data_IF_245123357151
#
_entry.id   IF_245123357151
#
_cell.length_a   1.000
_cell.length_b   1.000
_cell.length_c   1.000
_cell.angle_alpha   90.00
_cell.angle_beta   90.00
_cell.angle_gamma   90.00
#
_symmetry.space_group_name_H-M   'P 1'
#
loop_
_entity.id
_entity.type
_entity.pdbx_description
1 polymer ?
#
# COMPACT_ATOMS: atom_id res chain seq x y z
N UNK A 1 52.03 3.06 32.37
CA UNK A 1 51.01 3.45 33.18
C UNK A 1 49.87 5.19 32.60
N UNK A 2 49.26 4.99 32.59
CA UNK A 2 48.35 6.06 32.65
C UNK A 2 47.83 5.56 31.13
N UNK A 3 45.95 5.71 30.66
CA UNK A 3 44.89 5.15 31.31
C UNK A 3 44.03 4.37 30.54
N UNK A 4 43.15 3.82 31.21
CA UNK A 4 41.77 4.11 31.63
C UNK A 4 40.85 4.03 30.47
N UNK A 5 39.97 2.63 30.29
CA UNK A 5 38.97 2.17 29.23
C UNK A 5 37.38 2.88 30.47
N UNK A 6 36.99 3.62 29.81
CA UNK A 6 35.57 4.55 30.27
C UNK A 6 34.69 3.76 29.23
N UNK A 7 33.90 3.42 29.55
CA UNK A 7 32.65 2.72 28.64
C UNK A 7 31.51 3.58 29.38
N UNK A 8 30.79 4.37 28.36
CA UNK A 8 29.80 4.85 29.38
C UNK A 8 28.29 4.12 29.19
N UNK A 9 27.94 3.64 29.63
CA UNK A 9 26.85 3.67 30.50
C UNK A 9 24.97 2.87 29.68
N UNK A 10 24.45 1.60 29.74
CA UNK A 10 23.08 1.85 29.86
C UNK A 10 22.08 2.76 29.80
N UNK A 11 21.50 2.68 29.19
CA UNK A 11 20.51 3.84 28.84
C UNK A 11 19.20 3.18 29.25
N UNK A 12 18.60 3.51 30.52
CA UNK A 12 17.25 2.50 30.97
C UNK A 12 16.46 3.88 30.65
N UNK A 13 15.32 3.67 29.78
CA UNK A 13 14.02 4.68 29.97
C UNK A 13 13.05 3.87 30.55
N UNK A 14 12.58 5.05 31.23
CA UNK A 14 11.25 4.98 32.00
C UNK A 14 10.26 4.70 31.51
N UNK A 15 9.27 3.59 32.13
CA UNK A 15 7.88 3.95 31.88
C UNK A 15 7.12 4.53 32.86
N UNK A 16 6.49 6.10 32.65
CA UNK A 16 5.42 6.52 33.23
C UNK A 16 3.95 6.10 32.74
N UNK A 17 3.26 5.37 33.76
CA UNK A 17 2.06 5.36 33.76
C UNK A 17 1.21 6.44 34.61
N UNK A 18 0.82 7.24 34.19
CA UNK A 18 -0.17 8.22 34.72
C UNK A 18 -2.05 7.59 34.22
N UNK A 19 -2.54 7.31 35.59
CA UNK A 19 -3.62 6.99 35.54
C UNK A 19 -4.17 8.60 35.65
N UNK A 20 -5.83 8.48 35.51
CA UNK A 20 -6.61 9.47 35.94
C UNK A 20 -8.29 9.51 35.29
N UNK A 21 -8.77 8.84 35.89
CA UNK A 21 -10.25 9.26 36.04
C UNK A 21 -10.72 10.39 36.30
N UNK A 22 -11.95 10.22 35.57
CA UNK A 22 -12.86 11.69 35.80
C UNK A 22 -14.11 12.04 35.43
N UNK A 23 -15.36 11.66 35.89
CA UNK A 23 -16.81 11.45 35.51
C UNK A 23 -17.42 12.68 35.05
N UNK A 24 -18.55 12.21 33.99
CA UNK A 24 -19.76 13.11 33.80
C UNK A 24 -19.64 14.55 33.95
N UNK A 25 -20.13 15.17 32.91
CA UNK A 25 -20.99 16.40 32.77
C UNK A 25 -22.06 16.50 31.45
N UNK A 26 -23.18 16.26 31.53
CA UNK A 26 -23.97 17.18 30.79
C UNK A 26 -23.93 18.57 30.48
N UNK A 27 -24.02 19.67 29.85
CA UNK A 27 -24.71 20.85 29.54
C UNK A 27 -24.68 20.91 28.04
N UNK A 28 -26.36 21.72 27.44
CA UNK A 28 -26.62 22.13 26.61
C UNK A 28 -26.31 22.87 26.03
N UNK A 29 -26.03 23.52 25.06
CA UNK A 29 -24.73 24.67 23.80
C UNK A 29 -25.89 24.31 22.97
N UNK A 30 -26.66 25.41 22.28
CA UNK A 30 -27.07 25.57 21.01
C UNK A 30 -26.19 26.50 20.15
N UNK A 31 -26.18 26.07 18.70
CA UNK A 31 -25.47 26.54 17.32
C UNK A 31 -24.22 27.40 17.48
N UNK A 32 -23.55 28.01 16.42
CA UNK A 32 -24.07 27.08 15.08
C UNK A 32 -23.72 26.31 13.89
N UNK A 33 -23.88 26.19 12.42
CA UNK A 33 -23.84 25.63 11.77
C UNK A 33 -22.23 25.67 11.03
N UNK A 34 -21.43 24.43 10.58
CA UNK A 34 -20.18 24.58 9.96
C UNK A 34 -19.31 23.72 10.45
N UNK A 35 -20.06 22.59 10.30
CA UNK A 35 -19.13 20.84 10.11
C UNK A 35 -20.09 20.41 8.78
N UNK A 36 -18.75 20.33 7.47
CA UNK A 36 -19.08 19.84 6.82
C UNK A 36 -20.01 18.19 6.55
N UNK A 37 -20.85 18.43 6.12
CA UNK A 37 -21.31 16.53 5.99
C UNK A 37 -20.17 16.20 5.08
N UNK A 38 -19.40 15.92 5.48
CA UNK A 38 -18.78 15.33 4.86
C UNK A 38 -19.57 13.46 4.97
N UNK A 39 -20.19 12.93 4.25
CA UNK A 39 -20.79 11.47 4.22
C UNK A 39 -19.62 10.44 4.69
N UNK A 40 -19.61 10.30 5.92
CA UNK A 40 -19.65 9.03 6.77
C UNK A 40 -20.15 7.91 6.00
N UNK A 41 -20.65 7.71 4.96
CA UNK A 41 -21.34 6.55 4.26
C UNK A 41 -20.73 5.55 4.58
N UNK A 42 -21.75 4.50 5.47
CA UNK A 42 -21.79 2.48 5.88
C UNK A 42 -20.86 2.17 4.43
N UNK A 43 -19.69 2.25 3.77
CA UNK A 43 -19.15 1.72 3.25
C UNK A 43 -17.69 0.80 3.64
N UNK A 44 -17.55 0.90 5.06
CA UNK A 44 -16.24 0.33 5.41
C UNK A 44 -15.71 -0.90 4.66
N UNK A 45 -15.96 -1.10 4.04
CA UNK A 45 -15.75 -2.56 3.58
C UNK A 45 -15.09 -2.72 1.41
N UNK A 46 -15.40 -1.63 1.17
CA UNK A 46 -15.11 -1.63 -0.31
C UNK A 46 -13.87 -0.33 -0.67
N UNK A 47 -12.98 -0.56 -1.78
CA UNK A 47 -12.59 0.46 -2.45
C UNK A 47 -12.94 1.45 -2.81
N UNK A 48 -12.42 2.51 -3.17
CA UNK A 48 -13.29 4.07 -3.28
C UNK A 48 -12.73 3.87 -4.96
N UNK A 49 -13.43 4.73 -5.77
CA UNK A 49 -12.80 4.72 -7.30
C UNK A 49 -11.84 4.73 -7.54
N UNK A 50 -10.99 5.88 -7.07
CA UNK A 50 -9.47 6.49 -7.10
C UNK A 50 -9.20 5.19 -6.63
N UNK A 51 -8.93 4.53 -5.24
CA UNK A 51 -8.32 3.36 -4.78
C UNK A 51 -7.95 2.35 -5.83
N UNK A 52 -9.46 2.24 -6.39
CA UNK A 52 -9.38 1.02 -7.30
C UNK A 52 -8.81 0.95 -8.75
N UNK A 53 -8.74 2.75 -9.39
CA UNK A 53 -7.89 3.22 -10.57
C UNK A 53 -6.35 2.51 -9.99
N UNK A 54 -6.16 3.18 -8.96
CA UNK A 54 -4.34 3.06 -8.64
C UNK A 54 -4.23 2.14 -8.41
N UNK A 55 -4.86 0.27 -7.84
CA UNK A 55 -4.90 -0.90 -7.51
C UNK A 55 -4.71 -1.30 -9.04
N UNK A 56 -5.35 -0.86 -10.04
CA UNK A 56 -5.54 -1.42 -11.44
C UNK A 56 -4.64 -0.72 -12.25
N UNK A 57 -3.40 0.42 -12.21
CA UNK A 57 -2.57 1.03 -12.54
C UNK A 57 -1.90 0.04 -12.11
N UNK A 58 -1.26 -0.20 -10.90
CA UNK A 58 -0.20 -1.26 -10.44
C UNK A 58 -0.37 -2.56 -11.31
N UNK A 59 -1.59 -3.16 -11.03
CA UNK A 59 -1.81 -4.12 -12.05
C UNK A 59 -1.51 -4.75 -13.22
N UNK A 60 -2.13 -3.58 -13.94
CA UNK A 60 -1.60 -3.39 -15.61
C UNK A 60 -0.04 -3.49 -15.71
N UNK A 61 0.63 -2.14 -14.95
CA UNK A 61 1.80 -2.15 -15.13
C UNK A 61 2.80 -3.61 -14.50
N UNK A 62 2.26 -4.03 -13.03
CA UNK A 62 2.94 -5.48 -12.85
C UNK A 62 2.95 -7.15 -13.91
N UNK A 63 1.46 -6.37 -14.82
CA UNK A 63 1.66 -7.46 -15.93
C UNK A 63 2.48 -7.52 -16.89
N UNK A 64 3.10 -6.55 -17.32
CA UNK A 64 4.15 -6.13 -18.00
C UNK A 64 5.44 -6.22 -17.82
N UNK A 65 5.86 -5.85 -16.37
CA UNK A 65 6.65 -5.21 -16.10
C UNK A 65 7.56 -6.44 -14.67
N UNK A 66 8.74 -6.32 -14.94
CA UNK A 66 9.99 -6.31 -15.65
C UNK A 66 9.69 -7.65 -16.84
N UNK A 67 8.71 -8.46 -16.89
CA UNK A 67 8.57 -9.72 -18.19
C UNK A 67 7.60 -9.64 -18.08
N UNK A 68 6.69 -9.87 -19.39
CA UNK A 68 5.26 -10.39 -19.64
C UNK A 68 4.79 -11.37 -18.05
N UNK A 69 3.71 -11.10 -18.05
CA UNK A 69 3.31 -11.94 -16.85
C UNK A 69 2.70 -12.98 -17.17
N UNK A 70 3.64 -14.48 -16.79
CA UNK A 70 2.89 -15.52 -17.51
C UNK A 70 1.25 -15.87 -17.90
N UNK A 71 0.45 -16.81 -18.74
CA UNK A 71 -0.99 -16.91 -19.11
C UNK A 71 -1.62 -17.55 -17.95
N UNK A 72 -0.34 -18.78 -17.23
CA UNK A 72 -0.57 -19.41 -16.36
C UNK A 72 -2.24 -20.83 -16.58
N UNK A 73 -2.59 -21.04 -17.74
CA UNK A 73 -3.85 -21.87 -18.70
C UNK A 73 -5.10 -20.47 -18.58
N UNK A 74 -4.76 -19.38 -18.07
CA UNK A 74 -6.14 -18.14 -18.16
C UNK A 74 -6.17 -17.25 -19.52
N UNK A 75 -7.40 -17.70 -20.08
CA UNK A 75 -8.00 -16.64 -21.30
C UNK A 75 -7.13 -15.37 -21.41
N UNK A 76 -6.48 -14.83 -22.83
CA UNK A 76 -5.62 -13.70 -22.68
C UNK A 76 -4.31 -13.52 -22.40
N UNK A 77 -4.07 -12.36 -22.82
CA UNK A 77 -3.22 -11.58 -22.03
C UNK A 77 -3.36 -10.62 -20.77
N UNK A 78 -2.17 -10.87 -19.73
CA UNK A 78 -2.44 -10.19 -18.19
C UNK A 78 -3.02 -9.12 -18.10
N UNK A 79 -2.42 -8.35 -18.92
CA UNK A 79 -2.89 -6.73 -18.63
C UNK A 79 -3.67 -6.72 -18.77
N UNK A 80 -4.89 -7.49 -19.69
CA UNK A 80 -6.46 -7.39 -19.97
C UNK A 80 -7.39 -8.19 -18.99
N UNK A 81 -6.57 -9.03 -17.98
CA UNK A 81 -7.16 -9.37 -16.71
C UNK A 81 -7.23 -8.57 -15.15
N UNK A 82 -6.26 -7.26 -15.63
CA UNK A 82 -6.57 -6.46 -14.72
C UNK A 82 -7.75 -5.01 -14.61
N UNK A 83 -9.39 -6.31 -14.47
CA UNK A 83 -10.26 -5.73 -14.47
C UNK A 83 -10.82 -5.77 -13.10
N UNK A 84 -12.04 -4.37 -13.20
CA UNK A 84 -12.73 -4.27 -11.90
C UNK A 84 -13.58 -5.34 -11.25
N UNK A 85 -13.81 -6.10 -12.25
CA UNK A 85 -14.45 -7.39 -11.47
C UNK A 85 -13.62 -8.04 -10.54
N UNK A 86 -12.49 -8.12 -11.44
CA UNK A 86 -10.95 -9.29 -10.78
C UNK A 86 -10.37 -8.86 -9.56
N UNK A 87 -10.00 -7.28 -9.83
CA UNK A 87 -10.11 -6.97 -8.53
C UNK A 87 -10.82 -6.88 -7.08
N UNK A 88 -12.78 -6.51 -7.54
CA UNK A 88 -13.17 -7.43 -6.20
C UNK A 88 -13.21 -8.75 -5.94
N UNK A 89 -13.11 -9.42 -6.93
CA UNK A 89 -13.30 -10.94 -6.17
C UNK A 89 -11.69 -11.30 -5.44
N UNK A 90 -10.68 -10.86 -6.12
CA UNK A 90 -9.43 -10.72 -5.34
C UNK A 90 -9.46 -10.17 -3.73
N UNK A 91 -10.28 -8.97 -3.69
CA UNK A 91 -10.28 -8.26 -2.46
C UNK A 91 -11.57 -8.57 -1.89
N UNK A 92 -12.45 -9.44 -1.47
CA UNK A 92 -13.53 -10.10 -1.12
C UNK A 92 -12.54 -11.10 -0.62
N UNK A 93 -10.94 -11.47 -0.87
CA UNK A 93 -10.45 -12.84 -0.05
C UNK A 93 -9.63 -11.81 1.32
N UNK A 94 -9.38 -10.78 1.43
CA UNK A 94 -8.71 -10.36 2.11
C UNK A 94 -9.35 -9.89 3.59
N UNK A 95 -8.73 -10.62 4.41
CA UNK A 95 -9.13 -9.79 5.91
C UNK A 95 -9.21 -8.17 6.16
N UNK A 96 -9.95 -7.66 6.79
CA UNK A 96 -9.96 -5.93 7.36
C UNK A 96 -8.96 -5.17 7.60
N UNK A 97 -7.75 -6.15 8.14
CA UNK A 97 -6.69 -5.62 8.66
C UNK A 97 -5.69 -4.84 7.13
N UNK A 98 -5.52 -6.03 6.65
CA UNK A 98 -5.12 -6.14 5.02
C UNK A 98 -5.58 -5.43 4.10
N UNK A 99 -6.72 -5.57 4.10
CA UNK A 99 -7.67 -3.82 3.12
C UNK A 99 -7.06 -2.46 3.98
N UNK A 100 -7.29 -2.33 5.01
CA UNK A 100 -6.83 -1.45 5.85
C UNK A 100 -5.46 -0.76 4.92
N UNK A 101 -4.44 -1.87 4.80
CA UNK A 101 -3.23 -1.79 4.23
C UNK A 101 -3.35 -1.39 2.78
N UNK A 102 -4.16 -1.50 1.93
CA UNK A 102 -4.05 -1.49 0.62
C UNK A 102 -4.75 -0.89 0.73
N UNK A 103 -5.37 0.04 1.08
CA UNK A 103 -6.26 1.32 1.28
C UNK A 103 -5.17 2.87 1.65
N UNK A 104 -4.45 2.40 2.56
CA UNK A 104 -3.48 3.34 3.20
C UNK A 104 -2.54 3.71 1.91
N UNK A 105 -2.06 2.45 1.10
CA UNK A 105 -1.00 2.89 -0.10
C UNK A 105 -1.56 3.13 -1.43
N UNK A 106 -3.31 2.64 -1.39
CA UNK A 106 -3.85 3.20 -2.79
C UNK A 106 -4.08 4.85 -2.64
N UNK A 107 -4.30 5.18 -1.14
CA UNK A 107 -4.55 6.47 -0.88
C UNK A 107 -3.46 7.61 -1.28
N UNK A 108 -2.49 6.93 -0.88
CA UNK A 108 -0.95 7.65 -0.56
C UNK A 108 -0.38 7.54 -2.29
N UNK A 109 -0.51 6.60 -3.04
CA UNK A 109 -0.83 6.29 -5.32
C UNK A 109 -1.62 7.67 -5.43
N UNK A 110 -2.88 7.78 -4.68
CA UNK A 110 -3.55 8.84 -5.55
C UNK A 110 -3.31 10.07 -4.92
N UNK A 111 -2.97 10.53 -3.92
CA UNK A 111 -2.91 12.05 -3.27
C UNK A 111 -1.17 12.71 -3.93
N UNK A 112 -0.70 11.42 -4.76
CA UNK A 112 0.73 11.66 -5.40
C UNK A 112 -0.06 11.74 -6.89
N UNK A 113 -0.96 11.30 -7.17
CA UNK A 113 -1.27 11.73 -8.48
C UNK A 113 -0.47 10.42 -9.39
N UNK A 114 0.12 9.16 -8.88
CA UNK A 114 1.26 8.57 -9.25
C UNK A 114 0.65 7.47 -10.47
N UNK A 115 -0.84 6.72 -10.19
CA UNK A 115 -1.46 6.25 -11.28
C UNK A 115 -2.00 6.67 -12.32
N UNK A 116 -1.37 7.98 -12.12
CA UNK A 116 -1.91 8.98 -13.87
C UNK A 116 -0.43 9.18 -14.67
N UNK A 117 0.13 8.90 -13.80
CA UNK A 117 1.61 9.01 -14.73
C UNK A 117 1.96 7.54 -15.42
N UNK A 118 2.73 8.01 -16.50
CA UNK A 118 3.39 7.30 -17.38
C UNK A 118 4.16 5.95 -16.55
N UNK A 119 3.84 4.64 -17.24
CA UNK A 119 4.40 3.21 -16.77
C UNK A 119 5.99 2.96 -16.09
N UNK A 120 6.64 4.06 -16.51
CA UNK A 120 8.23 4.15 -15.87
C UNK A 120 8.06 5.02 -15.14
N UNK A 121 7.33 5.92 -14.52
CA UNK A 121 7.01 6.87 -13.76
C UNK A 121 6.61 6.20 -12.50
N UNK A 122 5.68 5.60 -12.89
CA UNK A 122 4.75 4.58 -11.74
C UNK A 122 5.77 3.49 -10.90
N UNK A 123 6.07 2.77 -12.11
CA UNK A 123 7.57 1.79 -11.07
C UNK A 123 8.44 2.85 -10.60
N UNK A 124 9.13 4.34 -11.27
CA UNK A 124 9.88 4.60 -10.32
C UNK A 124 9.28 5.09 -8.80
N UNK A 125 8.51 5.48 -8.69
CA UNK A 125 7.37 5.69 -7.71
C UNK A 125 7.46 4.83 -6.48
N UNK A 126 7.05 3.36 -7.10
CA UNK A 126 6.87 2.19 -6.40
C UNK A 126 7.88 1.91 -6.02
N UNK A 127 9.35 2.13 -6.62
CA UNK A 127 10.53 1.30 -6.31
C UNK A 127 11.23 2.69 -5.39
N UNK A 128 10.80 3.85 -5.49
CA UNK A 128 10.89 4.92 -4.08
C UNK A 128 10.12 4.84 -2.90
N UNK A 129 8.41 4.23 -3.08
CA UNK A 129 7.91 3.50 -1.80
C UNK A 129 8.25 2.27 -1.61
N UNK A 130 8.95 1.08 -1.95
CA UNK A 130 9.63 0.19 -1.39
C UNK A 130 11.16 0.44 -0.65
N UNK A 131 11.67 1.08 -1.04
CA UNK A 131 12.73 1.69 -0.26
C UNK A 131 12.37 2.02 1.11
N UNK A 132 11.37 2.72 0.89
CA UNK A 132 11.17 3.45 2.56
C UNK A 132 10.27 2.24 3.49
N UNK A 133 10.93 2.37 4.12
CA UNK A 133 10.97 0.92 5.58
C UNK A 133 8.81 1.54 6.00
N UNK A 134 8.01 2.72 6.35
CA UNK A 134 7.11 3.29 6.70
C UNK A 134 5.91 3.06 5.64
N UNK A 135 6.40 3.12 4.05
CA UNK A 135 5.58 2.59 3.11
C UNK A 135 5.64 1.46 2.56
N UNK A 136 7.00 0.55 2.65
CA UNK A 136 6.84 -0.93 2.19
C UNK A 136 5.71 -2.26 3.14
N UNK A 137 5.43 -1.97 3.84
CA UNK A 137 4.47 -2.65 4.17
C UNK A 137 3.00 -2.72 3.88
N UNK A 138 2.21 -1.38 3.14
CA UNK A 138 1.37 -0.79 2.83
C UNK A 138 1.64 -1.45 1.20
N UNK A 139 2.18 -1.08 0.80
CA UNK A 139 2.53 -1.13 -0.51
C UNK A 139 2.62 -2.69 -1.19
N UNK A 140 3.41 -3.64 -0.34
CA UNK A 140 2.95 -4.87 -0.43
C UNK A 140 1.81 -5.43 -0.31
N UNK A 141 1.24 -5.45 0.64
CA UNK A 141 -0.54 -5.52 0.86
C UNK A 141 -1.35 -5.53 -0.81
N UNK A 142 -0.69 -3.99 -1.26
CA UNK A 142 -1.52 -3.59 -2.51
C UNK A 142 -0.76 -3.99 -3.64
N UNK A 143 0.23 -4.12 -3.79
CA UNK A 143 1.29 -5.16 -4.82
C UNK A 143 0.30 -6.73 -4.46
N UNK A 144 0.34 -7.26 -3.53
CA UNK A 144 -0.44 -8.73 -3.48
C UNK A 144 -1.83 -8.74 -4.40
N UNK A 145 -2.21 -7.44 -3.62
CA UNK A 145 -3.70 -7.49 -4.46
C UNK A 145 -3.79 -7.43 -5.84
N UNK A 146 -3.11 -6.61 -6.53
CA UNK A 146 -2.49 -6.25 -8.27
C UNK A 146 -2.52 -7.51 -9.03
N UNK A 147 -1.28 -8.04 -7.90
CA UNK A 147 -1.24 -9.39 -8.39
C UNK A 147 -2.17 -10.84 -8.80
N UNK A 148 -3.15 -10.79 -7.63
CA UNK A 148 -4.08 -11.75 -7.36
C UNK A 148 -5.19 -11.29 -8.26
N UNK A 149 -5.13 -9.86 -8.54
CA UNK A 149 -6.10 -9.36 -9.63
C UNK A 149 -6.20 -10.01 -11.19
N UNK A 150 -4.81 -9.79 -11.58
CA UNK A 150 -3.90 -10.11 -12.65
C UNK A 150 -4.18 -11.76 -12.97
N UNK A 151 -3.59 -12.18 -11.91
CA UNK A 151 -3.71 -13.94 -11.91
C UNK A 151 -4.68 -14.60 -10.87
N UNK A 152 -5.44 -15.51 -10.96
CA UNK A 152 -5.95 -16.64 -9.78
C UNK A 152 -5.50 -17.65 -8.59
N UNK A 153 -4.06 -17.48 -9.47
CA UNK A 153 -2.89 -18.93 -8.97
C UNK A 153 -2.54 -18.15 -7.62
N UNK A 154 -2.15 -16.48 -7.71
CA UNK A 154 -1.65 -16.04 -6.63
C UNK A 154 -3.06 -15.56 -5.73
N UNK A 155 -2.76 -16.19 -4.44
CA UNK A 155 -3.40 -15.56 -3.56
C UNK A 155 -3.09 -14.26 -2.62
N UNK A 156 -3.90 -12.96 -2.92
CA UNK A 156 -3.78 -11.56 -2.78
C UNK A 156 -3.64 -11.27 -1.27
N UNK A 157 -3.85 -12.41 -0.16
CA UNK A 157 -3.40 -12.62 0.89
C UNK A 157 -2.33 -12.64 1.32
N UNK A 158 -1.26 -13.31 0.26
CA UNK A 158 0.54 -13.94 0.53
C UNK A 158 1.12 -12.54 -0.20
N UNK A 159 2.54 -12.53 0.45
CA UNK A 159 3.43 -11.29 0.79
C UNK A 159 4.22 -11.71 -0.76
N UNK A 160 4.47 -12.94 -0.87
CA UNK A 160 5.59 -13.75 -1.65
C UNK A 160 6.17 -13.43 -2.57
N UNK A 161 5.07 -13.07 -4.04
CA UNK A 161 5.09 -12.07 -5.21
C UNK A 161 5.62 -10.69 -5.10
N UNK A 162 4.47 -10.45 -4.25
CA UNK A 162 5.23 -8.72 -3.92
C UNK A 162 6.47 -8.49 -3.41
N UNK A 163 6.48 -9.44 -2.25
CA UNK A 163 8.07 -8.59 -2.37
C UNK A 163 9.54 -8.82 -3.15
N UNK A 164 8.81 -9.73 -3.80
CA UNK A 164 9.78 -10.20 -4.82
C UNK A 164 10.03 -9.02 -5.74
N UNK A 165 9.00 -8.46 -6.56
CA UNK A 165 8.98 -7.56 -7.54
C UNK A 165 8.83 -5.84 -6.55
N UNK A 166 8.09 -5.68 -5.87
CA UNK A 166 9.06 -4.46 -4.60
C UNK A 166 10.15 -4.64 -4.18
N UNK A 167 11.25 -5.68 -4.35
CA UNK A 167 11.80 -5.79 -3.63
C UNK A 167 13.52 -5.23 -5.00
N UNK A 168 12.77 -5.78 -5.93
CA UNK A 168 13.19 -5.86 -7.41
C UNK A 168 13.65 -4.01 -7.62
N UNK A 169 12.48 -3.39 -7.59
CA UNK A 169 11.84 -2.27 -7.63
C UNK A 169 12.73 -1.32 -6.59
N UNK A 170 12.83 -1.48 -5.63
CA UNK A 170 13.62 -0.93 -4.53
C UNK A 170 14.82 -1.06 -4.67
N UNK A 171 15.68 -2.21 -5.26
CA UNK A 171 17.13 -2.29 -6.11
C UNK A 171 17.49 -1.67 -6.71
N UNK A 172 16.27 -1.42 -7.96
CA UNK A 172 16.38 -0.94 -9.11
C UNK A 172 16.86 1.29 -8.67
N UNK A 173 15.78 1.60 -7.61
CA UNK A 173 15.63 2.69 -6.79
C UNK A 173 17.00 2.74 -6.57
N UNK A 174 17.55 2.30 -5.78
CA UNK A 174 18.67 2.55 -4.47
C UNK A 174 19.74 2.61 -5.50
N UNK A 175 20.00 2.42 -6.84
CA UNK A 175 21.16 2.00 -7.55
C UNK A 175 21.10 3.02 -8.91
N UNK A 176 20.24 4.04 -8.39
CA UNK A 176 19.69 4.99 -9.43
C UNK A 176 19.39 4.76 -10.76
N UNK A 177 18.80 3.49 -11.27
CA UNK A 177 17.95 2.85 -12.59
C UNK A 177 17.30 3.53 -12.38
N UNK A 178 16.40 3.80 -13.69
CA UNK A 178 14.95 3.89 -14.39
C UNK A 178 14.32 2.81 -14.88
N UNK A 179 13.26 2.37 -14.50
CA UNK A 179 12.88 1.43 -15.00
C UNK A 179 11.98 1.97 -16.20
N UNK A 180 12.20 1.12 -17.06
CA UNK A 180 12.00 1.71 -18.90
C UNK A 180 10.81 0.06 -19.39
N UNK A 181 9.52 0.65 -19.81
CA UNK A 181 7.96 0.27 -20.08
C UNK A 181 8.02 -0.02 -21.50
N UNK A 182 8.50 -1.05 -22.57
CA UNK A 182 8.35 -0.85 -23.78
C UNK A 182 6.61 -0.93 -24.41
N UNK A 183 6.01 0.56 -24.14
CA UNK A 183 4.72 0.56 -24.62
C UNK A 183 4.22 -0.10 -26.33
#
# INVERSE_FOLDING_TARGET
>A
MEPDRTSPATTRRVFLVAGGTAVSAMLVGTAPAGAAEGTAGGDGAALTTDQTAAVLAVARIGAVYPVPFPAYGESGPAVRRATEARLRAAAAKLDAARLTLVRTAAQDLVARGAHRKSGAALLADLGAGAADTTRRKPLTALTALAVGTVSRHFDPGSDEAADGWLGMLARLHRNGIRPTVRG
#
